data_IF_164800061328
#
_entry.id   IF_164800061328
#
_cell.length_a   1.000
_cell.length_b   1.000
_cell.length_c   1.000
_cell.angle_alpha   90.00
_cell.angle_beta   90.00
_cell.angle_gamma   90.00
#
_symmetry.space_group_name_H-M   'P 1'
#
loop_
_entity.id
_entity.type
_entity.pdbx_description
1 polymer ?
#
# COMPACT_ATOMS: atom_id res chain seq x y z
N UNK A 1 -11.20 -3.55 -10.67
CA UNK A 1 -10.02 -3.72 -9.94
C UNK A 1 -9.02 -3.47 -11.53
N UNK A 2 -7.89 -2.61 -11.67
CA UNK A 2 -7.35 -2.67 -12.80
C UNK A 2 -5.67 -2.58 -12.59
N UNK A 3 -5.02 -2.64 -11.45
CA UNK A 3 -3.89 -2.09 -11.12
C UNK A 3 -3.66 -2.88 -9.64
N UNK A 4 -2.50 -4.03 -9.43
CA UNK A 4 -2.26 -4.03 -8.38
C UNK A 4 -1.00 -3.69 -8.08
N UNK A 5 -0.83 -2.77 -6.81
CA UNK A 5 0.74 -2.23 -6.72
C UNK A 5 1.44 -3.14 -5.66
N UNK A 6 2.72 -3.28 -5.91
CA UNK A 6 3.75 -3.36 -5.44
C UNK A 6 3.94 -2.92 -4.35
N UNK A 7 4.79 -2.99 -3.26
CA UNK A 7 5.40 -2.74 -1.95
C UNK A 7 6.42 -1.47 -2.39
N UNK A 8 6.90 -1.23 -3.32
CA UNK A 8 7.81 -0.24 -3.64
C UNK A 8 6.77 1.27 -3.87
N UNK A 9 5.89 0.87 -4.88
CA UNK A 9 5.29 1.76 -5.39
C UNK A 9 4.06 2.01 -3.97
N UNK A 10 4.28 1.13 -2.76
CA UNK A 10 3.38 1.89 -1.70
C UNK A 10 3.91 2.77 -0.65
N UNK A 11 5.63 2.04 -0.91
CA UNK A 11 6.28 2.99 -0.70
C UNK A 11 6.84 4.26 -0.87
N UNK A 12 6.52 4.40 -1.80
CA UNK A 12 6.92 5.61 -2.91
C UNK A 12 5.60 6.74 -2.83
N UNK A 13 4.43 5.91 -2.61
CA UNK A 13 3.37 6.83 -2.22
C UNK A 13 3.38 7.57 -0.51
N UNK A 14 3.79 6.40 0.19
CA UNK A 14 3.80 6.85 1.83
C UNK A 14 4.65 8.07 1.82
N UNK A 15 6.14 7.91 0.99
CA UNK A 15 7.12 9.27 1.05
C UNK A 15 6.79 10.36 0.55
N UNK A 16 5.32 10.20 0.38
CA UNK A 16 5.14 11.32 -0.53
C UNK A 16 5.44 11.62 -2.08
N UNK A 17 5.71 10.48 -3.25
CA UNK A 17 6.08 11.14 -4.56
C UNK A 17 4.68 11.68 -4.92
N UNK A 18 5.07 12.42 -5.43
CA UNK A 18 4.01 13.47 -6.07
C UNK A 18 3.47 12.67 -7.14
N UNK A 19 4.43 12.03 -8.23
CA UNK A 19 4.08 11.42 -9.31
C UNK A 19 3.08 10.23 -9.31
N UNK A 20 3.33 8.86 -8.03
CA UNK A 20 2.38 8.08 -7.54
C UNK A 20 1.08 9.05 -7.09
N UNK A 21 0.75 9.63 -6.17
CA UNK A 21 0.01 10.39 -6.10
C UNK A 21 -1.09 11.25 -7.34
N UNK A 22 -0.33 11.57 -8.20
CA UNK A 22 -1.48 12.22 -9.85
C UNK A 22 -1.62 11.10 -10.28
N UNK A 23 -0.48 9.92 -10.27
CA UNK A 23 -1.75 8.93 -11.60
C UNK A 23 -1.99 8.20 -10.80
N UNK A 24 -2.52 8.06 -9.25
CA UNK A 24 -3.48 7.04 -8.56
C UNK A 24 -4.77 8.30 -8.30
N UNK A 25 -4.60 9.45 -8.70
CA UNK A 25 -5.64 10.03 -8.31
C UNK A 25 -6.48 10.07 -10.00
N UNK A 26 -5.80 9.99 -10.78
CA UNK A 26 -5.87 10.25 -12.77
C UNK A 26 -6.63 8.39 -12.84
N UNK A 27 -6.18 7.11 -12.05
CA UNK A 27 -6.69 6.12 -12.12
C UNK A 27 -8.12 6.01 -11.53
N UNK A 28 -7.88 6.50 -10.23
CA UNK A 28 -9.52 6.48 -9.50
C UNK A 28 -8.80 5.33 -8.32
N UNK A 29 -8.46 5.47 -7.33
CA UNK A 29 -8.39 4.53 -5.56
C UNK A 29 -9.49 3.99 -6.25
N UNK A 30 -10.67 3.65 -6.35
CA UNK A 30 -11.05 2.30 -6.63
C UNK A 30 -10.96 1.01 -7.34
N UNK A 31 -9.80 1.61 -8.13
CA UNK A 31 -9.10 0.84 -9.53
C UNK A 31 -8.03 0.09 -9.07
N UNK A 32 -7.22 0.59 -7.79
CA UNK A 32 -6.15 0.41 -7.27
C UNK A 32 -6.51 -1.07 -6.04
N UNK A 33 -5.64 -1.39 -6.29
CA UNK A 33 -5.73 -2.96 -4.89
C UNK A 33 -4.11 -3.20 -4.62
N UNK A 34 -3.85 -3.31 -3.31
CA UNK A 34 -2.60 -4.16 -3.14
C UNK A 34 -3.05 -5.69 -2.68
N UNK A 35 -1.81 -6.39 -2.55
CA UNK A 35 -2.37 -7.93 -2.06
C UNK A 35 -2.22 -8.01 -0.26
N UNK A 36 -2.68 -8.64 0.10
CA UNK A 36 -2.54 -9.06 1.47
C UNK A 36 -0.77 -9.06 1.92
N UNK A 37 0.11 -9.61 0.61
CA UNK A 37 1.50 -10.03 1.59
C UNK A 37 2.08 -8.44 1.46
N UNK A 38 1.66 -7.35 0.32
CA UNK A 38 1.94 -6.51 0.34
C UNK A 38 1.81 -5.65 1.48
N UNK A 39 0.68 -5.54 1.91
CA UNK A 39 0.10 -5.18 3.59
C UNK A 39 1.15 -5.83 4.87
N UNK A 40 1.24 -6.95 4.64
CA UNK A 40 2.26 -7.62 5.66
C UNK A 40 3.32 -6.70 5.51
N UNK A 41 4.37 -6.78 4.50
CA UNK A 41 5.59 -6.17 4.21
C UNK A 41 5.68 -4.62 4.98
N UNK A 42 4.32 -4.05 4.22
CA UNK A 42 4.05 -2.67 4.69
C UNK A 42 4.52 -2.35 6.37
N UNK A 43 3.96 -3.30 6.99
CA UNK A 43 3.39 -3.57 8.42
C UNK A 43 5.05 -3.76 9.06
N UNK A 44 5.55 -4.96 8.41
CA UNK A 44 6.77 -5.14 8.80
C UNK A 44 8.19 -4.65 8.57
N UNK A 45 8.05 -3.54 7.34
CA UNK A 45 8.72 -2.25 7.61
C UNK A 45 8.57 -1.26 8.54
N UNK A 46 6.76 -1.04 9.13
CA UNK A 46 6.65 -0.07 9.97
C UNK A 46 7.46 -0.66 11.18
N UNK A 47 7.09 -1.81 11.59
CA UNK A 47 7.36 -2.44 13.30
C UNK A 47 9.09 -2.44 12.98
N UNK A 48 10.18 -2.43 12.43
CA UNK A 48 11.37 -2.66 11.83
C UNK A 48 12.16 -1.01 11.32
N UNK A 49 10.62 0.08 11.52
CA UNK A 49 12.05 1.29 11.72
C UNK A 49 12.16 2.25 12.71
N UNK A 50 12.77 3.06 12.91
CA UNK A 50 13.28 3.83 13.94
C UNK A 50 12.02 4.74 14.62
N UNK A 51 11.11 5.22 13.86
CA UNK A 51 9.95 5.31 14.08
C UNK A 51 9.18 4.82 14.10
N UNK A 52 8.40 3.68 14.78
CA UNK A 52 7.77 2.44 14.91
C UNK A 52 5.72 3.22 14.89
N UNK A 53 6.10 3.78 15.80
CA UNK A 53 4.83 4.68 16.18
C UNK A 53 3.69 4.99 14.87
N UNK A 54 4.99 5.79 14.25
CA UNK A 54 4.48 7.12 13.49
C UNK A 54 4.68 6.16 11.79
N UNK A 55 4.95 5.29 11.69
CA UNK A 55 5.06 4.35 10.70
C UNK A 55 3.87 3.47 10.33
N UNK A 56 3.71 2.91 11.57
CA UNK A 56 2.40 1.98 11.83
C UNK A 56 1.06 2.88 11.47
N UNK A 57 1.18 4.14 11.82
CA UNK A 57 -0.37 4.76 11.83
C UNK A 57 -0.28 4.75 10.54
N UNK A 58 1.00 5.48 9.87
CA UNK A 58 0.67 5.93 8.35
C UNK A 58 0.34 4.87 7.43
N UNK A 59 1.25 3.24 7.85
CA UNK A 59 0.45 1.85 6.80
C UNK A 59 -0.49 1.86 7.48
N UNK A 60 -1.09 1.63 8.47
CA UNK A 60 -3.06 1.37 8.89
C UNK A 60 -3.96 2.48 8.10
N UNK A 61 -3.58 3.66 8.27
CA UNK A 61 -4.33 4.60 7.12
C UNK A 61 -4.14 4.23 5.61
N UNK A 62 -2.95 3.96 5.96
CA UNK A 62 -3.07 3.71 3.59
C UNK A 62 -3.96 2.10 3.41
N UNK A 63 -3.72 1.32 4.55
CA UNK A 63 -4.09 0.11 4.26
C UNK A 63 -5.63 0.10 4.56
N UNK A 64 -5.91 1.16 5.37
CA UNK A 64 -7.54 1.04 5.47
C UNK A 64 -8.15 1.62 4.21
N UNK A 65 -7.63 2.72 3.33
CA UNK A 65 -7.82 3.07 2.12
C UNK A 65 -7.66 2.69 0.91
N UNK A 66 -7.11 1.37 0.82
CA UNK A 66 -6.87 0.71 -0.40
C UNK A 66 -7.52 -0.94 -0.50
N UNK A 67 -8.11 -1.21 -1.18
CA UNK A 67 -8.79 -2.35 -1.28
C UNK A 67 -7.69 -3.55 -1.49
N UNK A 68 -7.76 -4.47 -0.73
CA UNK A 68 -6.83 -6.26 -0.16
C UNK A 68 -7.18 -7.08 -1.18
N UNK A 69 -6.46 -7.77 -1.73
CA UNK A 69 -6.79 -8.78 -2.27
C UNK A 69 -6.15 -10.07 -1.50
N UNK A 70 -6.49 -11.37 -1.46
CA UNK A 70 -6.21 -12.34 -0.50
C UNK A 70 -5.08 -13.55 -1.35
N UNK A 71 -4.24 -13.92 -1.34
CA UNK A 71 -3.74 -15.17 -1.85
C UNK A 71 -4.86 -16.50 -2.80
N UNK A 72 -5.20 -16.11 -3.61
CA UNK A 72 -5.81 -17.43 -3.81
C UNK A 72 -4.56 -18.84 -4.38
N UNK A 73 -5.34 -19.93 -3.98
CA UNK A 73 -4.92 -21.04 -4.49
C UNK A 73 -5.42 -21.36 -5.62
N UNK A 74 -4.20 -21.70 -6.75
CA UNK A 74 -4.51 -22.32 -7.87
C UNK A 74 -5.74 -23.50 -7.61
N UNK A 75 -6.83 -23.80 -8.07
CA UNK A 75 -7.42 -24.90 -8.48
C UNK A 75 -7.12 -25.33 -10.03
#
# INVERSE_FOLDING_TARGET
MTHLLDTDICIYWLNGRPEIREHALAIGITHLAISSITAAELYFGAYNSTRVAQNLGRAEQFVGAIAIIPPTTAT
#
